data_IF_738900402507
#
_entry.id   IF_738900402507
#
_cell.length_a   1.000
_cell.length_b   1.000
_cell.length_c   1.000
_cell.angle_alpha   90.00
_cell.angle_beta   90.00
_cell.angle_gamma   90.00
#
_symmetry.space_group_name_H-M   'P 1'
#
loop_
_entity.id
_entity.type
_entity.pdbx_description
1 polymer ?
#
# COMPACT_ATOMS: atom_id res chain seq x y z
N UNK A 1 14.31 -20.54 -4.06
CA UNK A 1 14.60 -19.35 -3.42
C UNK A 1 14.23 -19.71 -1.60
N UNK A 2 14.73 -19.04 -0.84
CA UNK A 2 14.17 -18.92 0.26
C UNK A 2 13.66 -17.08 0.71
N UNK A 3 13.04 -16.64 1.45
CA UNK A 3 12.41 -15.72 1.03
C UNK A 3 11.77 -15.21 2.19
N UNK A 4 11.64 -14.20 2.79
CA UNK A 4 10.97 -13.47 3.75
C UNK A 4 9.92 -12.51 3.38
N UNK A 5 8.59 -13.14 3.67
CA UNK A 5 7.14 -11.62 3.71
C UNK A 5 7.11 -11.17 4.68
N UNK A 6 7.48 -9.63 4.76
CA UNK A 6 7.37 -9.26 6.01
C UNK A 6 5.99 -8.35 6.31
N UNK A 7 5.13 -7.82 7.21
CA UNK A 7 3.96 -7.49 7.85
C UNK A 7 2.66 -8.00 7.31
N UNK A 8 3.31 -9.93 7.93
CA UNK A 8 2.16 -10.54 7.18
C UNK A 8 0.98 -10.63 7.65
N UNK A 9 0.28 -10.03 8.57
CA UNK A 9 -1.13 -9.15 8.94
C UNK A 9 -1.71 -8.92 7.95
N UNK A 10 -1.20 -8.56 6.66
CA UNK A 10 -2.59 -8.02 5.72
C UNK A 10 -2.75 -9.54 4.76
N UNK A 11 -4.33 -9.41 4.00
CA UNK A 11 -4.42 -10.33 3.15
C UNK A 11 -3.84 -10.64 1.93
N UNK A 12 -3.43 -10.45 1.54
CA UNK A 12 -2.45 -10.03 0.30
C UNK A 12 -0.63 -10.18 0.32
N UNK A 13 -0.70 -9.71 1.60
CA UNK A 13 0.55 -10.74 2.17
C UNK A 13 0.64 -12.56 2.51
N UNK A 14 -0.26 -12.50 2.84
CA UNK A 14 -1.08 -14.03 2.75
C UNK A 14 -0.99 -14.49 1.66
N UNK A 15 -1.52 -13.62 0.78
CA UNK A 15 -1.46 -14.34 -0.92
C UNK A 15 -0.27 -14.54 -1.28
N UNK A 16 0.88 -13.33 -1.31
CA UNK A 16 2.31 -13.38 -1.80
C UNK A 16 2.64 -14.76 -1.31
N UNK A 17 2.51 -15.13 0.05
CA UNK A 17 2.95 -16.39 0.49
C UNK A 17 2.51 -17.55 -0.04
N UNK A 18 1.00 -17.76 -0.03
CA UNK A 18 0.60 -18.72 -0.93
C UNK A 18 0.98 -18.91 -2.36
N UNK A 19 1.31 -17.88 -2.57
CA UNK A 19 1.63 -17.83 -4.08
C UNK A 19 2.88 -18.73 -4.69
N UNK A 20 4.13 -17.77 -3.66
CA UNK A 20 5.21 -18.73 -3.33
C UNK A 20 5.63 -20.25 -2.60
N UNK A 21 5.01 -20.21 -2.05
CA UNK A 21 4.83 -21.57 -1.23
C UNK A 21 4.23 -22.94 -2.66
N UNK A 22 3.52 -22.53 -2.48
CA UNK A 22 2.56 -23.18 -3.30
C UNK A 22 3.52 -23.60 -5.17
N UNK A 23 4.37 -22.88 -5.13
CA UNK A 23 5.32 -23.01 -6.14
C UNK A 23 6.50 -23.92 -5.43
N UNK A 24 6.71 -24.17 -4.55
CA UNK A 24 8.09 -24.84 -3.70
C UNK A 24 9.21 -24.18 -3.36
N UNK A 25 8.86 -22.69 -3.34
CA UNK A 25 9.64 -21.88 -2.35
C UNK A 25 9.75 -22.12 -1.05
N UNK A 26 11.23 -21.90 -0.24
CA UNK A 26 11.02 -22.04 1.11
C UNK A 26 10.33 -20.48 1.56
N UNK A 27 9.84 -20.54 2.08
CA UNK A 27 8.76 -19.16 2.48
C UNK A 27 8.97 -18.93 4.38
N UNK A 28 8.80 -18.11 4.84
CA UNK A 28 9.17 -17.20 5.69
C UNK A 28 8.28 -16.40 6.18
N UNK A 29 7.78 -15.70 7.26
CA UNK A 29 6.67 -14.36 7.47
C UNK A 29 7.39 -13.84 8.51
N UNK A 30 6.88 -12.72 8.74
CA UNK A 30 7.62 -11.72 9.98
C UNK A 30 6.34 -10.91 10.18
N UNK A 31 6.15 -10.65 11.34
CA UNK A 31 5.33 -9.40 11.71
C UNK A 31 5.25 -8.97 13.14
N UNK A 32 4.93 -7.99 13.39
CA UNK A 32 5.60 -7.50 15.27
C UNK A 32 4.16 -8.10 16.44
N UNK A 33 3.34 -9.05 15.89
CA UNK A 33 2.73 -10.08 16.77
C UNK A 33 2.53 -11.25 15.89
N UNK A 34 2.51 -12.26 16.97
CA UNK A 34 2.63 -13.95 16.33
C UNK A 34 1.17 -14.48 16.13
N UNK A 35 -0.22 -13.40 15.99
CA UNK A 35 -1.32 -13.27 15.34
C UNK A 35 -1.69 -13.03 14.06
N UNK A 36 -0.83 -13.03 13.23
CA UNK A 36 -0.97 -12.40 12.02
C UNK A 36 -1.26 -13.36 10.94
N UNK A 37 -2.08 -13.22 10.20
CA UNK A 37 -2.72 -14.13 9.41
C UNK A 37 -1.54 -15.05 8.62
N UNK A 38 -0.83 -14.18 8.03
CA UNK A 38 -0.07 -14.95 7.10
C UNK A 38 1.11 -15.42 7.74
N UNK A 39 1.27 -15.08 9.28
CA UNK A 39 2.01 -16.43 9.58
C UNK A 39 1.74 -17.40 10.58
N UNK A 40 0.45 -17.59 9.88
CA UNK A 40 -0.24 -19.20 10.02
C UNK A 40 -0.88 -20.28 8.65
N UNK A 41 -0.13 -19.41 8.07
CA UNK A 41 -0.19 -20.51 6.85
C UNK A 41 0.73 -21.47 6.86
N UNK A 42 0.21 -22.72 6.29
CA UNK A 42 0.60 -24.16 6.04
C UNK A 42 1.61 -24.11 5.03
N UNK A 43 2.02 -22.83 4.46
CA UNK A 43 2.96 -22.99 3.01
C UNK A 43 4.17 -22.52 4.01
N UNK A 44 3.92 -22.10 5.18
CA UNK A 44 5.69 -21.29 5.95
C UNK A 44 6.34 -22.09 6.57
N UNK A 45 7.50 -22.36 5.84
CA UNK A 45 8.40 -22.82 6.69
C UNK A 45 9.04 -22.42 8.23
N UNK A 46 8.32 -21.38 8.18
CA UNK A 46 8.75 -20.34 9.54
C UNK A 46 8.39 -19.06 9.71
N UNK A 47 7.93 -19.08 10.93
CA UNK A 47 7.98 -17.35 11.11
C UNK A 47 9.05 -16.76 12.29
N UNK A 48 8.94 -15.19 12.20
CA UNK A 48 9.55 -14.30 13.13
C UNK A 48 8.59 -13.43 13.47
N UNK A 49 8.65 -12.98 14.80
CA UNK A 49 7.86 -11.66 15.52
C UNK A 49 9.20 -11.20 15.53
N UNK A 50 8.61 -9.41 15.73
CA UNK A 50 9.34 -8.50 15.44
C UNK A 50 9.10 -7.47 16.18
N UNK A 51 10.31 -6.76 17.19
CA UNK A 51 10.03 -5.53 17.44
C UNK A 51 9.09 -4.62 16.32
N UNK A 52 8.46 -3.37 16.65
CA UNK A 52 7.92 -2.42 15.61
C UNK A 52 9.09 -1.61 15.01
N UNK A 53 9.48 -1.69 13.42
CA UNK A 53 9.77 -1.27 13.00
C UNK A 53 9.86 0.87 13.13
N UNK A 54 9.02 1.12 13.59
CA UNK A 54 8.75 2.92 14.22
C UNK A 54 9.16 3.33 15.01
N UNK A 55 8.45 1.96 15.76
CA UNK A 55 8.88 2.71 17.88
C UNK A 55 10.44 1.99 17.95
N UNK A 56 10.80 0.87 17.68
CA UNK A 56 12.00 0.15 18.18
C UNK A 56 12.93 -0.18 16.90
N UNK A 57 13.44 0.76 15.83
CA UNK A 57 13.70 0.32 14.69
C UNK A 57 15.31 -0.22 14.54
N UNK A 58 16.10 -0.25 15.35
CA UNK A 58 17.48 -0.69 15.63
C UNK A 58 16.96 -2.52 16.26
N UNK A 59 16.20 -2.18 17.08
CA UNK A 59 15.47 -3.77 17.25
C UNK A 59 15.36 -4.66 16.25
N UNK A 60 14.49 -3.93 15.47
CA UNK A 60 13.62 -4.82 14.17
C UNK A 60 14.61 -5.16 13.11
N UNK A 61 15.50 -3.99 13.01
CA UNK A 61 16.48 -4.66 12.12
C UNK A 61 17.68 -5.65 12.49
N UNK A 62 17.57 -5.58 13.82
CA UNK A 62 18.61 -6.59 14.54
C UNK A 62 18.48 -8.02 14.22
N UNK A 63 17.32 -8.01 14.93
CA UNK A 63 16.05 -9.17 14.57
C UNK A 63 15.61 -9.46 13.03
N UNK A 64 15.64 -8.74 12.28
CA UNK A 64 14.96 -8.95 11.19
C UNK A 64 16.80 -9.86 10.64
N UNK A 65 17.68 -8.74 10.62
CA UNK A 65 19.53 -9.41 10.16
C UNK A 65 20.02 -11.14 10.82
N UNK A 66 19.45 -11.07 11.84
CA UNK A 66 19.46 -12.32 12.42
C UNK A 66 19.51 -13.59 12.24
N UNK A 67 17.80 -13.29 11.95
CA UNK A 67 17.24 -14.60 11.17
C UNK A 67 17.18 -14.77 9.83
N UNK A 68 17.61 -13.76 8.90
CA UNK A 68 18.05 -14.17 7.84
C UNK A 68 19.07 -14.68 7.58
N UNK A 69 20.17 -14.42 8.18
CA UNK A 69 21.35 -14.96 8.64
C UNK A 69 21.49 -16.62 8.95
N UNK A 70 20.12 -16.75 9.95
CA UNK A 70 20.14 -17.60 10.32
C UNK A 70 19.91 -19.20 9.37
N UNK A 71 18.63 -18.63 8.77
CA UNK A 71 17.75 -19.06 7.98
C UNK A 71 18.00 -19.01 6.32
N UNK A 72 19.17 -18.08 5.96
CA UNK A 72 19.85 -18.36 4.71
C UNK A 72 18.71 -17.31 3.63
N UNK A 73 18.15 -16.81 4.24
CA UNK A 73 16.96 -16.15 3.17
C UNK A 73 17.98 -14.97 2.08
N UNK A 74 17.26 -15.42 1.43
CA UNK A 74 17.86 -14.92 -0.35
C UNK A 74 16.52 -13.48 -0.67
N UNK A 75 15.84 -13.56 -0.05
CA UNK A 75 14.81 -12.27 -1.08
C UNK A 75 14.09 -11.82 0.52
N UNK A 76 13.92 -10.21 0.53
CA UNK A 76 13.03 -10.04 1.34
C UNK A 76 11.84 -9.34 0.79
N UNK A 77 10.78 -9.60 1.00
CA UNK A 77 9.60 -9.26 0.23
C UNK A 77 8.71 -8.36 1.35
N UNK A 78 8.92 -6.99 1.22
CA UNK A 78 7.74 -6.14 2.63
C UNK A 78 6.42 -6.16 1.77
N UNK A 79 5.60 -5.79 2.54
CA UNK A 79 4.53 -5.98 1.96
C UNK A 79 3.78 -4.51 2.71
N UNK A 80 4.00 -3.68 3.70
CA UNK A 80 3.47 -2.89 4.25
C UNK A 80 4.51 -1.40 4.19
N UNK A 81 4.37 -0.58 5.19
CA UNK A 81 5.02 0.98 5.17
C UNK A 81 6.35 0.49 6.12
N UNK A 82 6.55 -0.90 6.63
CA UNK A 82 8.34 -1.89 6.85
C UNK A 82 9.03 -1.39 5.63
N UNK A 83 8.71 -1.12 4.71
CA UNK A 83 9.83 -0.69 3.22
C UNK A 83 10.56 -0.06 3.56
N UNK A 84 10.01 1.22 4.37
CA UNK A 84 10.95 2.51 4.42
C UNK A 84 12.60 2.12 5.51
N UNK A 85 11.56 1.32 6.27
CA UNK A 85 12.51 1.39 7.45
C UNK A 85 14.12 0.57 7.10
N UNK A 86 13.13 -0.73 5.91
CA UNK A 86 14.11 -1.68 5.47
C UNK A 86 14.90 -1.04 4.10
N UNK A 87 14.84 -0.13 3.72
CA UNK A 87 15.33 0.75 2.78
C UNK A 87 16.34 1.50 3.00
N UNK A 88 16.00 2.13 3.82
CA UNK A 88 16.96 3.32 4.66
C UNK A 88 18.04 2.70 5.56
N UNK A 89 17.71 1.17 5.95
CA UNK A 89 18.73 0.74 6.81
C UNK A 89 19.47 -1.01 6.13
N UNK A 90 19.52 -0.83 4.93
CA UNK A 90 19.67 -2.09 4.03
C UNK A 90 21.23 -2.39 3.73
N UNK A 91 21.95 -1.40 4.25
CA UNK A 91 23.28 -1.79 4.49
C UNK A 91 23.92 -2.18 5.64
N UNK A 92 22.74 -2.71 6.43
CA UNK A 92 22.95 -3.12 8.04
C UNK A 92 22.57 -4.72 7.97
N UNK A 93 21.85 -5.26 6.67
CA UNK A 93 21.62 -6.53 6.75
C UNK A 93 22.26 -7.35 6.39
N UNK A 94 22.72 -8.92 6.85
CA UNK A 94 23.64 -9.42 5.82
C UNK A 94 24.02 -9.64 4.19
N UNK A 95 24.91 -9.42 4.02
CA UNK A 95 25.52 -9.62 2.84
C UNK A 95 25.24 -10.48 2.05
N UNK A 96 24.61 -10.69 0.35
CA UNK A 96 23.84 -11.23 -0.64
C UNK A 96 22.59 -11.66 0.09
N UNK A 97 21.56 -10.89 1.16
CA UNK A 97 20.02 -10.73 0.95
C UNK A 97 20.05 -9.55 0.19
N UNK A 98 18.66 -9.68 -0.93
CA UNK A 98 18.17 -8.64 -1.22
C UNK A 98 16.85 -7.89 -0.66
N UNK A 99 17.00 -6.73 -0.42
CA UNK A 99 15.21 -6.58 0.05
C UNK A 99 14.25 -5.98 -1.56
N UNK A 100 13.22 -6.32 -1.76
CA UNK A 100 12.31 -6.47 -3.29
C UNK A 100 12.04 -4.67 -2.43
N UNK A 101 12.81 -3.83 -2.69
CA UNK A 101 12.28 -2.46 -2.68
C UNK A 101 13.58 -1.56 -3.48
N UNK A 102 12.86 -0.43 -3.73
CA UNK A 102 13.48 0.60 -4.63
C UNK A 102 14.82 1.24 -3.00
N UNK A 103 15.38 2.08 -3.21
CA UNK A 103 16.12 3.06 -2.66
C UNK A 103 15.01 4.16 -1.99
N UNK A 104 15.76 4.36 -0.68
CA UNK A 104 15.01 5.22 0.43
C UNK A 104 14.77 6.16 -0.18
N UNK A 105 15.29 7.34 -0.80
CA UNK A 105 15.17 8.32 -1.98
C UNK A 105 14.00 8.31 -2.77
N UNK A 106 13.78 7.41 -3.41
CA UNK A 106 12.64 6.82 -4.78
C UNK A 106 11.22 6.43 -3.69
N UNK A 107 11.42 5.36 -2.70
CA UNK A 107 10.10 5.60 -1.99
C UNK A 107 9.90 6.70 -1.14
N UNK A 108 10.36 7.41 -0.45
CA UNK A 108 10.43 8.73 0.06
C UNK A 108 9.37 9.96 -1.01
N UNK A 109 9.51 9.75 -2.43
CA UNK A 109 9.50 10.68 -3.05
C UNK A 109 8.75 9.86 -3.61
N UNK A 110 8.36 8.73 -3.90
CA UNK A 110 6.96 8.54 -3.96
C UNK A 110 5.54 8.13 -3.07
N UNK A 111 6.21 7.98 -1.93
CA UNK A 111 5.08 8.32 -1.03
C UNK A 111 4.48 9.76 -0.48
N UNK A 112 5.49 10.64 -0.29
CA UNK A 112 5.47 11.95 -0.18
C UNK A 112 3.92 12.45 -1.69
N UNK A 113 3.24 12.74 -1.13
CA UNK A 113 1.94 13.29 -2.19
C UNK A 113 2.04 13.96 -2.58
N UNK A 114 2.78 15.42 -2.76
CA UNK A 114 3.17 16.66 -3.34
C UNK A 114 4.66 16.40 -4.32
N UNK A 115 5.24 15.37 -3.68
CA UNK A 115 6.75 15.11 -4.36
C UNK A 115 6.34 13.82 -5.58
N UNK A 116 5.46 13.02 -5.28
CA UNK A 116 4.45 12.47 -5.84
C UNK A 116 3.90 13.07 -7.35
N UNK A 117 3.02 13.75 -7.39
CA UNK A 117 2.38 14.57 -7.94
C UNK A 117 3.16 14.77 -8.87
N UNK A 118 4.24 15.69 -8.43
CA UNK A 118 5.10 16.69 -9.32
C UNK A 118 5.56 15.39 -10.49
N UNK A 119 6.58 14.09 -9.64
CA UNK A 119 6.67 13.48 -10.47
C UNK A 119 5.94 12.57 -11.59
N UNK A 120 4.91 12.44 -11.52
CA UNK A 120 3.58 12.08 -12.21
C UNK A 120 3.40 13.06 -13.33
N UNK A 121 3.39 14.31 -12.69
CA UNK A 121 3.69 15.30 -14.02
C UNK A 121 4.48 15.45 -15.06
N UNK A 122 5.77 15.71 -14.16
CA UNK A 122 7.07 15.46 -15.60
C UNK A 122 7.32 14.58 -15.47
N UNK A 123 6.56 13.06 -15.51
CA UNK A 123 6.76 12.04 -16.11
C UNK A 123 5.19 11.76 -17.89
N UNK A 124 4.78 12.59 -17.60
CA UNK A 124 3.55 13.20 -18.62
C UNK A 124 2.22 12.26 -18.04
N UNK A 125 2.18 11.80 -16.92
CA UNK A 125 0.72 11.10 -16.67
C UNK A 125 -0.19 11.79 -15.60
N UNK A 126 -1.28 11.99 -16.61
CA UNK A 126 -2.53 13.06 -16.16
C UNK A 126 -2.56 13.12 -14.70
N UNK A 127 -2.30 14.34 -13.44
CA UNK A 127 -2.52 14.52 -12.40
C UNK A 127 -4.17 15.59 -12.36
N UNK A 128 -4.54 15.81 -11.27
CA UNK A 128 -5.39 16.88 -10.88
C UNK A 128 -4.71 17.80 -10.56
N UNK A 129 -5.22 18.80 -11.38
CA UNK A 129 -4.59 20.74 -10.45
C UNK A 129 -4.00 20.49 -9.25
N UNK A 130 -3.05 20.47 -8.93
CA UNK A 130 -2.87 20.83 -7.36
C UNK A 130 -2.47 22.21 -6.68
N UNK A 131 -3.08 22.51 -5.49
CA UNK A 131 -2.25 23.26 -4.63
C UNK A 131 -1.54 23.31 -3.50
N UNK A 132 -0.17 23.47 -3.22
CA UNK A 132 0.76 23.10 -1.73
C UNK A 132 0.68 23.90 -0.74
N UNK A 133 -0.28 23.79 0.16
CA UNK A 133 -0.40 24.79 1.46
C UNK A 133 0.60 24.21 2.61
N UNK A 134 1.03 25.30 3.17
CA UNK A 134 2.28 24.71 4.47
C UNK A 134 1.38 25.40 5.38
N UNK A 135 0.49 26.62 5.38
CA UNK A 135 0.20 27.43 6.42
C UNK A 135 -1.82 27.40 6.40
N UNK A 136 -2.60 27.71 7.32
CA UNK A 136 -3.60 27.85 7.22
C UNK A 136 -4.45 28.56 6.50
N UNK A 137 -3.27 29.71 6.62
CA UNK A 137 -3.87 31.21 5.75
C UNK A 137 -3.74 30.07 4.84
N UNK A 138 -2.27 30.12 3.55
CA UNK A 138 -2.79 29.38 2.40
C UNK A 138 -3.95 27.88 2.21
N UNK A 139 -3.75 26.95 3.23
CA UNK A 139 -4.94 26.16 3.04
C UNK A 139 -6.30 26.88 2.84
N UNK A 140 -6.93 27.72 3.13
CA UNK A 140 -8.15 28.77 3.03
C UNK A 140 -7.85 29.10 1.73
N UNK A 141 -7.04 29.96 1.46
CA UNK A 141 -6.56 30.39 0.15
C UNK A 141 -6.72 29.41 -0.90
N UNK A 142 -5.71 28.07 -1.36
CA UNK A 142 -6.06 26.97 -1.91
C UNK A 142 -7.47 26.69 -1.99
N UNK A 143 -8.32 26.38 -0.94
CA UNK A 143 -9.76 25.75 -0.79
C UNK A 143 -10.79 26.92 -1.89
N UNK A 144 -9.89 28.11 -1.66
CA UNK A 144 -11.10 29.36 -1.89
C UNK A 144 -11.01 28.86 -3.66
N UNK A 145 -9.75 28.76 -4.01
CA UNK A 145 -9.74 28.67 -5.72
C UNK A 145 -11.08 27.84 -6.06
N UNK A 146 -11.40 26.85 -5.66
CA UNK A 146 -12.15 25.52 -6.12
C UNK A 146 -13.44 25.32 -5.68
N UNK A 147 -14.35 25.76 -6.26
CA UNK A 147 -15.94 26.01 -5.49
C UNK A 147 -15.82 24.35 -4.64
N UNK A 148 -15.80 23.11 -5.46
CA UNK A 148 -15.46 22.16 -5.09
C UNK A 148 -14.27 21.75 -4.65
N UNK A 149 -13.16 21.29 -3.96
CA UNK A 149 -12.60 20.95 -3.46
C UNK A 149 -12.21 19.74 -2.34
N UNK A 150 -10.92 19.10 -2.34
CA UNK A 150 -10.70 17.85 -1.96
C UNK A 150 -9.44 18.44 -1.18
N UNK A 151 -9.24 17.70 0.11
CA UNK A 151 -7.55 18.49 0.25
C UNK A 151 -7.45 16.95 1.22
N UNK A 152 -6.11 16.75 1.14
CA UNK A 152 -5.39 16.00 1.94
C UNK A 152 -3.87 16.09 2.69
N UNK A 153 -3.71 16.10 3.69
CA UNK A 153 -2.13 15.90 4.22
C UNK A 153 -1.63 15.26 3.44
N UNK A 154 0.27 15.63 3.15
CA UNK A 154 0.79 14.95 2.33
C UNK A 154 1.46 13.45 2.71
N UNK A 155 1.44 13.43 4.22
CA UNK A 155 1.52 12.22 4.66
C UNK A 155 0.15 11.66 5.35
N UNK A 156 -1.06 10.95 4.08
CA UNK A 156 -1.93 10.71 5.02
C UNK A 156 -2.37 9.28 4.16
N UNK A 157 -3.37 8.36 5.45
CA UNK A 157 -3.59 7.40 5.04
C UNK A 157 -4.99 7.12 5.61
N UNK A 158 -5.92 5.94 4.79
CA UNK A 158 -7.19 5.28 5.44
C UNK A 158 -7.96 6.33 5.93
N UNK A 159 -8.27 7.73 4.85
CA UNK A 159 -9.04 8.61 4.85
C UNK A 159 -9.04 9.65 6.13
N UNK A 160 -7.48 9.03 7.01
CA UNK A 160 -7.13 10.81 8.07
C UNK A 160 -6.67 11.45 6.95
N UNK A 161 -6.60 13.06 7.38
CA UNK A 161 -6.16 13.77 7.11
C UNK A 161 -6.92 14.27 5.77
N UNK A 162 -8.34 14.48 6.39
CA UNK A 162 -9.06 14.67 4.69
C UNK A 162 -9.86 15.89 5.36
N UNK A 163 -9.51 16.96 4.03
CA UNK A 163 -11.00 17.88 3.83
C UNK A 163 -11.38 17.88 2.84
N UNK A 164 -12.81 18.27 2.64
CA UNK A 164 -13.36 18.41 1.52
C UNK A 164 -14.50 18.96 2.02
N UNK A 165 -14.96 19.87 1.04
CA UNK A 165 -16.67 20.52 1.19
C UNK A 165 -17.81 19.60 -0.19
N UNK A 166 -17.35 18.87 -0.51
CA UNK A 166 -18.36 17.81 -1.47
C UNK A 166 -18.12 16.77 -1.38
N UNK A 167 -19.12 15.78 -1.47
CA UNK A 167 -19.02 14.18 -1.04
C UNK A 167 -19.47 13.91 0.22
N UNK A 168 -19.70 12.51 0.50
CA UNK A 168 -20.05 12.03 1.66
C UNK A 168 -19.16 12.38 3.33
N UNK A 169 -18.25 12.90 2.40
CA UNK A 169 -17.31 13.50 4.11
C UNK A 169 -17.05 14.80 4.06
N UNK A 170 -17.99 16.17 3.56
CA UNK A 170 -17.96 17.37 3.50
C UNK A 170 -18.41 17.29 4.74
N UNK A 171 -17.77 18.50 5.17
CA UNK A 171 -17.74 19.14 7.20
C UNK A 171 -17.44 17.86 8.00
N UNK A 172 -16.86 16.73 7.76
CA UNK A 172 -16.46 16.07 8.28
C UNK A 172 -15.03 16.51 9.50
N UNK A 173 -14.45 17.25 8.87
CA UNK A 173 -13.40 17.87 9.31
C UNK A 173 -13.25 19.23 8.73
N UNK A 174 -13.24 20.46 9.83
CA UNK A 174 -13.25 21.93 10.04
C UNK A 174 -11.59 22.03 9.59
N UNK A 175 -11.52 23.28 8.48
CA UNK A 175 -10.71 24.02 8.00
C UNK A 175 -9.83 24.47 9.22
N UNK A 176 -10.41 25.08 10.12
CA UNK A 176 -9.38 25.69 11.12
C UNK A 176 -9.01 24.74 12.08
N UNK A 177 -9.46 23.72 12.25
CA UNK A 177 -8.56 22.18 12.60
C UNK A 177 -7.67 21.29 12.30
N UNK A 178 -7.65 21.94 10.78
CA UNK A 178 -6.30 21.68 10.04
C UNK A 178 -5.21 22.30 10.44
N UNK A 179 -4.12 21.81 10.84
CA UNK A 179 -2.69 22.45 10.87
C UNK A 179 -1.59 22.00 9.73
N UNK A 180 -1.45 22.68 8.67
CA UNK A 180 -0.85 22.33 7.71
C UNK A 180 0.88 22.92 7.60
N UNK A 181 2.07 22.61 7.89
CA UNK A 181 3.32 23.23 8.09
C UNK A 181 4.42 22.58 6.94
N UNK A 182 5.23 23.40 6.73
CA UNK A 182 6.24 22.92 5.91
C UNK A 182 6.83 21.84 5.85
N UNK A 183 6.64 20.79 6.88
CA UNK A 183 6.94 19.36 7.32
C UNK A 183 5.76 18.76 6.86
N UNK A 184 4.69 18.94 7.27
CA UNK A 184 3.14 18.54 6.66
C UNK A 184 2.62 19.24 6.02
N UNK A 185 3.05 19.19 4.87
CA UNK A 185 1.86 20.15 3.70
C UNK A 185 0.51 19.69 3.35
N UNK A 186 -0.47 20.39 3.27
CA UNK A 186 -1.24 19.98 2.57
C UNK A 186 -1.85 20.32 1.13
N UNK A 187 -2.21 18.78 0.37
CA UNK A 187 -2.47 19.11 -1.10
C UNK A 187 -4.01 19.43 -1.28
N UNK A 188 -4.47 20.44 -2.05
CA UNK A 188 -5.69 20.54 -2.26
C UNK A 188 -6.13 21.28 -3.80
N UNK A 189 -7.09 20.20 -4.08
CA UNK A 189 -7.54 19.73 -5.28
C UNK A 189 -9.11 20.08 -5.70
N UNK A 190 -9.17 20.59 -7.42
CA UNK A 190 -10.58 20.41 -7.32
C UNK A 190 -10.85 19.26 -7.16
N UNK A 191 -12.71 19.04 -6.69
CA UNK A 191 -13.20 17.66 -6.31
C UNK A 191 -13.16 16.95 -7.75
N UNK A 192 -12.32 15.81 -7.87
CA UNK A 192 -13.02 14.95 -9.17
C UNK A 192 -13.89 14.01 -9.02
N UNK A 193 -14.92 14.45 -10.10
CA UNK A 193 -16.05 12.81 -10.27
C UNK A 193 -15.01 12.05 -10.63
N UNK A 194 -15.87 10.94 -10.34
CA UNK A 194 -15.37 9.82 -10.92
C UNK A 194 -15.36 8.31 -9.76
N UNK A 195 -15.67 7.31 -10.53
CA UNK A 195 -14.76 5.99 -9.66
C UNK A 195 -13.56 6.15 -9.71
N UNK A 196 -13.21 4.95 -8.30
CA UNK A 196 -11.44 4.90 -7.92
C UNK A 196 -11.40 3.70 -8.92
N UNK A 197 -9.96 3.83 -9.57
CA UNK A 197 -9.15 3.18 -10.65
C UNK A 197 -7.85 2.61 -9.40
N UNK A 198 -7.96 1.28 -8.97
CA UNK A 198 -6.47 1.43 -8.35
C UNK A 198 -5.46 0.32 -8.92
N UNK A 199 -4.17 0.28 -9.18
CA UNK A 199 -3.18 -0.88 -9.89
C UNK A 199 -2.59 -1.14 -8.84
N UNK A 200 -1.93 -2.24 -9.02
CA UNK A 200 -0.59 -2.57 -8.39
C UNK A 200 0.53 -3.47 -9.38
N UNK A 201 2.04 -2.63 -9.43
CA UNK A 201 3.09 -3.45 -10.14
C UNK A 201 3.78 -4.11 -9.92
N UNK A 202 4.63 -5.05 -9.91
CA UNK A 202 6.20 -5.50 -9.65
C UNK A 202 7.00 -4.86 -10.34
N UNK A 203 8.19 -4.21 -9.94
CA UNK A 203 8.76 -3.83 -11.13
C UNK A 203 10.32 -4.99 -10.63
N UNK A 204 11.57 -5.14 -11.71
CA UNK A 204 13.03 -5.43 -11.68
C UNK A 204 13.75 -5.12 -12.60
N UNK A 205 14.57 -4.54 -12.30
CA UNK A 205 15.56 -2.97 -13.10
C UNK A 205 14.52 -2.24 -14.22
N UNK A 206 14.07 -1.17 -13.08
CA UNK A 206 13.02 -0.35 -14.07
C UNK A 206 12.41 -0.66 -15.01
N UNK A 207 11.92 -2.14 -14.92
CA UNK A 207 10.54 -2.55 -15.98
C UNK A 207 9.68 -3.21 -15.01
N UNK A 208 8.83 -2.84 -15.48
CA UNK A 208 6.67 -3.51 -14.85
C UNK A 208 7.06 -4.74 -15.03
N UNK A 209 7.02 -5.77 -14.44
CA UNK A 209 7.44 -7.48 -14.81
C UNK A 209 5.50 -7.84 -14.67
N UNK A 210 5.00 -7.45 -13.35
CA UNK A 210 3.91 -7.63 -13.72
C UNK A 210 3.06 -6.28 -13.51
N UNK A 211 1.26 -6.61 -13.34
CA UNK A 211 0.37 -5.22 -13.30
C UNK A 211 -0.90 -6.01 -13.69
N UNK A 212 -1.52 -5.27 -12.37
CA UNK A 212 -3.18 -5.42 -12.57
C UNK A 212 -3.45 -3.98 -12.30
N UNK A 213 -4.66 -3.57 -12.93
CA UNK A 213 -5.60 -3.01 -12.30
C UNK A 213 -7.14 -3.39 -12.49
N UNK A 214 -7.43 -2.66 -11.54
CA UNK A 214 -8.62 -3.48 -10.50
C UNK A 214 -9.74 -2.24 -9.74
N UNK A 215 -10.73 -2.43 -10.24
CA UNK A 215 -11.88 -1.18 -9.39
C UNK A 215 -12.46 -2.43 -7.90
N UNK A 216 -12.82 -1.95 -7.01
CA UNK A 216 -13.44 -2.13 -5.82
C UNK A 216 -14.95 -1.92 -6.14
N UNK A 217 -15.98 -3.35 -6.15
CA UNK A 217 -17.53 -2.72 -6.41
C UNK A 217 -18.15 -3.09 -4.99
N UNK A 218 -17.43 -3.51 -4.07
CA UNK A 218 -17.97 -3.17 -2.85
C UNK A 218 -16.91 -2.83 -1.54
N UNK A 219 -17.05 -2.07 -0.78
CA UNK A 219 -15.75 -1.39 0.16
C UNK A 219 -16.75 -1.37 1.28
N UNK A 220 -16.64 -1.17 2.22
CA UNK A 220 -16.55 -1.86 3.90
C UNK A 220 -16.59 -0.40 4.12
N UNK A 221 -18.07 0.11 4.61
CA UNK A 221 -18.26 1.54 5.33
C UNK A 221 -17.30 2.58 4.68
N UNK A 222 -17.77 2.49 3.01
CA UNK A 222 -17.29 3.54 1.92
C UNK A 222 -15.73 3.40 1.49
N UNK A 223 -14.82 3.09 2.66
CA UNK A 223 -13.32 3.45 2.88
C UNK A 223 -12.60 1.79 2.69
N UNK A 224 -12.90 0.79 2.96
CA UNK A 224 -11.71 0.05 3.17
C UNK A 224 -12.71 -1.52 1.94
N UNK A 225 -11.97 -1.80 0.56
CA UNK A 225 -12.62 -2.51 -0.01
C UNK A 225 -12.42 -4.05 0.19
N UNK A 226 -13.77 -4.67 -0.25
CA UNK A 226 -13.81 -6.34 0.41
C UNK A 226 -13.99 -7.04 -0.95
N UNK A 227 -14.32 -6.38 -2.04
CA UNK A 227 -14.33 -7.10 -3.02
C UNK A 227 -13.43 -6.35 -4.03
N UNK A 228 -12.73 -7.21 -5.49
CA UNK A 228 -11.85 -6.48 -6.12
C UNK A 228 -12.04 -7.26 -7.83
N UNK A 229 -12.34 -6.24 -8.77
CA UNK A 229 -12.49 -6.89 -9.66
C UNK A 229 -11.18 -6.63 -10.91
N UNK A 230 -10.76 -7.42 -11.54
CA UNK A 230 -9.76 -6.88 -12.45
C UNK A 230 -10.05 -6.02 -13.69
N UNK A 231 -9.86 -5.27 -14.02
CA UNK A 231 -10.70 -4.62 -15.12
C UNK A 231 -8.96 -4.49 -16.36
N UNK A 232 -9.37 -3.49 -17.68
CA UNK A 232 -8.29 -3.32 -18.36
C UNK A 232 -7.25 -2.29 -17.85
N UNK A 233 -6.08 -2.92 -18.42
CA UNK A 233 -4.54 -2.42 -17.30
C UNK A 233 -4.16 -1.30 -18.64
N UNK A 234 -4.40 -1.65 -20.11
CA UNK A 234 -3.67 -0.45 -21.23
C UNK A 234 -2.98 1.06 -20.71
N UNK A 235 -3.92 1.70 -20.30
CA UNK A 235 -3.27 3.05 -19.80
C UNK A 235 -2.82 3.01 -18.47
N UNK A 236 -2.86 2.17 -17.50
CA UNK A 236 -2.83 2.28 -15.89
C UNK A 236 -1.09 1.80 -16.15
N UNK A 237 -0.67 0.74 -16.75
CA UNK A 237 0.46 0.00 -17.06
C UNK A 237 1.32 1.12 -17.83
N UNK A 238 0.87 1.63 -18.87
CA UNK A 238 1.77 2.07 -19.73
C UNK A 238 1.94 3.88 -18.15
N UNK A 239 1.14 4.39 -18.00
CA UNK A 239 1.55 5.34 -16.55
C UNK A 239 2.45 4.73 -15.70
N UNK A 240 2.21 3.74 -14.79
CA UNK A 240 3.61 2.88 -14.32
C UNK A 240 4.62 3.53 -14.73
N UNK A 241 4.88 2.49 -16.18
CA UNK A 241 6.30 2.61 -17.07
C UNK A 241 6.40 3.94 -16.65
N UNK A 242 6.19 4.88 -17.46
CA UNK A 242 6.33 5.86 -17.46
C UNK A 242 6.96 6.66 -16.12
N UNK A 243 6.36 6.37 -14.77
CA UNK A 243 6.90 6.85 -13.45
C UNK A 243 8.02 5.76 -13.17
N UNK A 244 8.12 4.71 -13.44
CA UNK A 244 9.47 4.04 -12.77
C UNK A 244 10.17 4.15 -14.10
N UNK A 245 10.39 4.86 -15.18
CA UNK A 245 11.31 5.34 -15.95
C UNK A 245 11.96 6.44 -16.10
N UNK A 246 11.12 7.56 -15.06
CA UNK A 246 11.50 8.60 -13.70
C UNK A 246 11.98 8.28 -12.81
N UNK A 247 12.27 7.36 -12.27
CA UNK A 247 13.22 6.48 -10.98
C UNK A 247 14.64 6.52 -11.60
N UNK A 248 15.15 5.75 -10.57
CA UNK A 248 16.92 4.90 -10.86
C UNK A 248 16.30 3.63 -11.86
N UNK A 249 17.29 3.64 -12.63
CA UNK A 249 16.99 2.53 -13.62
C UNK A 249 17.27 1.44 -13.70
N UNK A 250 17.94 1.61 -11.70
CA UNK A 250 18.04 -0.62 -11.04
C UNK A 250 16.41 -0.60 -10.40
N UNK A 251 16.09 0.59 -10.42
CA UNK A 251 15.00 0.34 -9.61
C UNK A 251 14.08 -0.94 -9.41
N UNK A 252 13.88 -1.77 -8.48
CA UNK A 252 13.65 -3.19 -7.84
C UNK A 252 12.68 -3.15 -7.05
N UNK A 253 11.48 -3.19 -7.39
CA UNK A 253 10.17 -3.23 -6.22
C UNK A 253 8.68 -3.66 -6.32
N UNK A 254 7.47 -2.50 -5.50
CA UNK A 254 6.28 -2.83 -5.75
C UNK A 254 5.68 -1.27 -6.03
N UNK A 255 4.81 -1.34 -6.60
CA UNK A 255 4.48 -0.02 -6.63
C UNK A 255 2.56 -0.06 -7.02
N UNK A 256 1.89 0.23 -6.41
CA UNK A 256 0.26 0.73 -6.47
C UNK A 256 0.32 1.95 -6.96
N UNK A 257 -1.06 2.13 -7.32
CA UNK A 257 -1.30 3.66 -7.34
C UNK A 257 -2.83 3.57 -7.35
N UNK A 258 -2.98 4.90 -7.00
CA UNK A 258 -4.68 5.34 -6.99
C UNK A 258 -5.19 6.65 -7.87
N UNK A 259 -6.05 6.34 -8.88
CA UNK A 259 -6.83 6.96 -10.08
C UNK A 259 -7.99 6.97 -9.48
N UNK A 260 -8.69 8.65 -10.23
CA UNK A 260 -10.04 8.66 -10.17
C UNK A 260 -10.04 8.41 -12.31
N UNK A 261 -11.41 7.42 -12.25
CA UNK A 261 -11.66 7.49 -13.59
C UNK A 261 -12.71 8.58 -14.34
N UNK A 262 -12.43 9.43 -14.66
CA UNK A 262 -13.37 10.98 -14.67
C UNK A 262 -14.11 10.76 -16.37
N UNK A 263 -14.37 9.43 -16.80
CA UNK A 263 -14.61 9.00 -18.35
C UNK A 263 -13.84 9.70 -19.46
N UNK A 264 -13.28 10.87 -19.08
CA UNK A 264 -12.58 11.63 -20.39
C UNK A 264 -11.08 10.91 -19.99
N UNK A 265 -10.65 9.88 -18.84
CA UNK A 265 -9.18 9.36 -18.89
C UNK A 265 -9.14 9.40 -17.26
N UNK A 266 -8.20 8.92 -17.18
CA UNK A 266 -7.36 8.61 -15.62
C UNK A 266 -6.92 9.77 -15.04
N UNK A 267 -7.12 10.07 -14.27
CA UNK A 267 -6.25 11.17 -13.02
C UNK A 267 -5.43 10.39 -11.73
N UNK A 268 -4.21 10.37 -11.90
CA UNK A 268 -3.47 9.97 -10.87
C UNK A 268 -3.12 10.65 -10.00
N UNK A 269 -3.96 10.09 -7.86
CA UNK A 269 -3.93 10.56 -7.15
C UNK A 269 -2.69 10.59 -6.24
N UNK A 270 -2.22 9.11 -6.41
CA UNK A 270 -1.68 8.61 -5.29
C UNK A 270 -0.47 7.77 -5.67
N UNK A 271 0.82 7.37 -5.11
CA UNK A 271 1.86 6.31 -5.06
C UNK A 271 1.64 5.56 -3.85
N UNK A 272 1.44 4.17 -3.60
CA UNK A 272 1.42 3.69 -2.60
C UNK A 272 3.12 2.73 -2.61
N UNK A 273 4.11 2.91 -2.50
CA UNK A 273 5.40 2.12 -3.10
C UNK A 273 5.55 1.05 -2.30
N UNK A 274 4.44 0.13 -2.04
CA UNK A 274 3.96 -1.46 -1.47
C UNK A 274 3.18 -1.90 -2.06
N UNK A 275 2.91 -2.88 -1.68
CA UNK A 275 1.85 -3.88 -2.36
C UNK A 275 0.60 -3.31 -1.99
N UNK A 276 -0.41 -3.92 -2.85
CA UNK A 276 -2.08 -3.56 -2.58
C UNK A 276 -3.04 -4.66 -2.68
N UNK A 277 -4.36 -5.00 -2.48
CA UNK A 277 -4.99 -5.93 -2.76
C UNK A 277 -4.82 -6.57 -4.40
N UNK A 278 -4.41 -5.71 -5.20
CA UNK A 278 -3.97 -5.91 -6.74
C UNK A 278 -3.11 -6.97 -6.90
N UNK A 279 -2.16 -7.20 -5.83
CA UNK A 279 -1.71 -8.68 -6.09
C UNK A 279 -2.32 -10.13 -6.29
N UNK A 280 -3.43 -10.25 -5.53
CA UNK A 280 -4.41 -11.15 -5.56
C UNK A 280 -4.61 -11.44 -6.61
N UNK A 281 -4.97 -10.99 -7.65
CA UNK A 281 -5.70 -10.69 -9.18
C UNK A 281 -4.84 -11.58 -10.09
N UNK A 282 -3.03 -11.67 -9.77
CA UNK A 282 -2.49 -12.14 -10.45
C UNK A 282 -2.31 -13.64 -10.18
N UNK A 283 -2.38 -13.92 -10.98
CA UNK A 283 -1.81 -15.93 -11.32
C UNK A 283 -0.77 -15.94 -10.56
N UNK A 284 -0.36 -17.08 -9.85
CA UNK A 284 0.84 -17.62 -9.03
C UNK A 284 2.16 -17.72 -9.80
N UNK A 285 2.11 -18.67 -10.90
CA UNK A 285 3.57 -19.06 -11.67
C UNK A 285 3.62 -17.60 -12.17
N UNK A 286 2.87 -16.50 -12.70
CA UNK A 286 3.25 -15.32 -13.43
C UNK A 286 4.12 -14.44 -12.44
N UNK A 287 3.07 -14.23 -11.34
CA UNK A 287 3.83 -13.30 -9.98
C UNK A 287 5.18 -13.73 -10.06
N UNK A 288 5.38 -15.74 -9.50
CA UNK A 288 6.51 -15.34 -8.97
C UNK A 288 7.42 -15.06 -9.66
N UNK A 289 7.80 -15.13 -11.31
CA UNK A 289 8.74 -15.14 -12.05
C UNK A 289 8.83 -13.87 -12.55
N UNK A 290 7.31 -12.91 -12.30
CA UNK A 290 7.34 -11.63 -12.27
C UNK A 290 8.37 -10.83 -11.07
N UNK A 291 8.48 -11.39 -10.21
CA UNK A 291 9.35 -11.06 -9.09
C UNK A 291 10.61 -11.06 -9.15
N UNK A 292 11.11 -12.42 -9.73
CA UNK A 292 13.00 -11.99 -10.31
C UNK A 292 13.09 -11.81 -11.44
N UNK A 293 12.24 -11.04 -12.18
CA UNK A 293 12.19 -10.14 -13.76
C UNK A 293 12.43 -11.72 -14.93
N UNK A 294 11.83 -13.29 -14.56
CA UNK A 294 11.87 -14.10 -15.39
C UNK A 294 10.95 -14.28 -16.66
N UNK A 295 10.51 -12.58 -16.69
CA UNK A 295 9.53 -12.61 -17.71
C UNK A 295 9.69 -11.97 -19.02
N UNK A 296 9.38 -12.53 -20.49
CA UNK A 296 9.43 -11.96 -21.35
C UNK A 296 9.03 -10.52 -21.38
N UNK A 297 7.58 -10.47 -21.27
CA UNK A 297 6.50 -9.70 -21.35
C UNK A 297 5.84 -9.50 -19.56
N UNK A 298 5.51 -8.61 -19.74
CA UNK A 298 4.48 -7.54 -18.57
C UNK A 298 3.15 -8.58 -18.24
N UNK A 299 3.58 -9.20 -16.85
CA UNK A 299 2.35 -10.61 -16.56
C UNK A 299 1.36 -9.06 -16.63
N UNK A 300 -0.11 -9.82 -17.11
CA UNK A 300 -1.18 -8.71 -16.47
C UNK A 300 -2.72 -9.83 -16.04
N UNK A 301 -3.05 -9.38 -15.17
CA UNK A 301 -4.42 -9.77 -14.55
C UNK A 301 -5.62 -9.88 -16.06
N UNK A 302 -6.15 -11.07 -15.36
CA UNK A 302 -7.26 -11.29 -17.25
C UNK A 302 -8.45 -10.12 -16.56
N UNK A 303 -8.92 -9.30 -17.54
CA UNK A 303 -9.67 -8.73 -17.21
C UNK A 303 -11.07 -9.44 -17.03
N UNK A 304 -12.18 -9.13 -15.47
CA UNK A 304 -12.75 -9.93 -15.43
C UNK A 304 -12.74 -11.50 -14.29
N UNK A 305 -11.09 -11.47 -13.91
CA UNK A 305 -11.13 -11.90 -12.74
C UNK A 305 -11.57 -11.10 -11.51
N UNK A 306 -12.19 -11.90 -10.81
CA UNK A 306 -12.36 -11.73 -8.92
C UNK A 306 -12.02 -12.27 -8.21
N UNK A 307 -11.88 -11.58 -6.92
CA UNK A 307 -11.58 -11.93 -5.87
C UNK A 307 -12.30 -11.33 -4.60
N UNK A 308 -12.33 -11.57 -3.22
CA UNK A 308 -12.94 -11.23 -2.22
C UNK A 308 -12.58 -11.54 -1.01
N UNK A 309 -12.85 -10.52 0.23
CA UNK A 309 -12.37 -11.34 1.62
C UNK A 309 -13.97 -11.74 2.24
N UNK A 310 -14.24 -12.99 2.72
CA UNK A 310 -15.41 -13.16 2.54
C UNK A 310 -15.95 -12.98 3.86
N UNK A 311 -14.75 -13.60 5.01
CA UNK A 311 -15.27 -12.52 6.44
C UNK A 311 -15.35 -11.32 6.34
N UNK A 312 -15.18 -10.48 5.47
CA UNK A 312 -15.41 -9.38 5.88
C UNK A 312 -16.71 -9.06 4.75
N UNK A 313 -16.62 -9.41 3.93
CA UNK A 313 -17.88 -9.82 3.42
C UNK A 313 -19.70 -10.36 3.85
N UNK A 314 -18.80 -11.32 4.92
CA UNK A 314 -20.18 -11.66 5.54
C UNK A 314 -20.35 -10.15 7.06
N UNK A 315 -19.01 -10.28 7.20
CA UNK A 315 -19.40 -9.23 8.20
C UNK A 315 -20.49 -7.63 7.70
N UNK A 316 -20.45 -7.62 6.98
CA UNK A 316 -21.14 -6.50 6.03
C UNK A 316 -22.08 -6.36 5.70
N UNK A 317 -22.73 -8.00 5.37
CA UNK A 317 -24.01 -8.64 5.37
C UNK A 317 -24.90 -8.36 6.48
N UNK A 318 -24.20 -8.50 7.70
CA UNK A 318 -24.93 -7.96 9.09
C UNK A 318 -25.14 -6.62 9.46
N UNK A 319 -24.23 -5.28 8.60
CA UNK A 319 -24.41 -4.31 9.31
C UNK A 319 -25.00 -3.36 7.84
N UNK A 320 -24.74 -3.40 6.88
CA UNK A 320 -25.56 -2.67 5.55
C UNK A 320 -26.92 -3.61 5.48
N UNK A 321 -27.88 -2.41 5.00
CA UNK A 321 -29.11 -2.53 4.21
C UNK A 321 -29.60 -3.62 3.50
N UNK A 322 -30.65 -4.27 3.71
CA UNK A 322 -31.46 -4.91 2.99
C UNK A 322 -30.56 -5.25 1.18
N UNK A 323 -30.92 -4.40 0.60
CA UNK A 323 -30.56 -3.69 -0.51
C UNK A 323 -29.04 -4.50 -1.21
N UNK A 324 -28.64 -4.92 0.11
CA UNK A 324 -26.98 -5.14 -0.49
C UNK A 324 -26.84 -6.69 -0.56
N UNK A 325 -27.76 -7.22 0.75
CA UNK A 325 -28.02 -8.55 0.62
C UNK A 325 -27.64 -9.65 -0.82
N UNK A 326 -28.28 -9.16 -1.61
CA UNK A 326 -28.40 -10.00 -3.06
C UNK A 326 -26.84 -10.16 -3.74
N UNK A 327 -26.43 -8.76 -3.44
CA UNK A 327 -25.30 -8.44 -4.29
C UNK A 327 -23.78 -9.39 -3.20
N UNK A 328 -23.99 -8.83 -1.83
CA UNK A 328 -22.96 -10.32 -1.16
C UNK A 328 -23.34 -11.47 -1.17
N UNK A 329 -24.84 -11.86 -1.50
CA UNK A 329 -25.28 -13.18 -1.09
C UNK A 329 -24.46 -14.20 -2.83
N UNK A 330 -24.51 -13.20 -3.63
CA UNK A 330 -23.85 -13.66 -5.02
C UNK A 330 -22.81 -13.69 -5.00
N UNK A 331 -21.95 -12.98 -4.16
CA UNK A 331 -20.14 -12.70 -4.25
C UNK A 331 -19.92 -14.03 -3.41
N UNK A 332 -20.57 -14.07 -2.19
CA UNK A 332 -20.19 -15.13 -1.15
C UNK A 332 -20.13 -16.56 -1.85
N UNK A 333 -21.17 -17.00 -3.06
CA UNK A 333 -21.20 -18.01 -3.51
C UNK A 333 -20.53 -18.51 -4.81
N UNK A 334 -19.87 -17.47 -5.24
CA UNK A 334 -19.45 -17.22 -7.09
C UNK A 334 -18.11 -16.92 -7.05
N UNK A 335 -17.50 -15.97 -6.36
CA UNK A 335 -16.36 -14.91 -6.12
C UNK A 335 -15.50 -15.88 -5.25
N UNK A 336 -14.42 -16.09 -5.98
CA UNK A 336 -13.21 -16.98 -4.77
C UNK A 336 -12.68 -16.20 -3.53
N UNK A 337 -12.49 -16.74 -2.85
CA UNK A 337 -12.11 -15.80 -1.32
C UNK A 337 -10.92 -15.98 -1.56
N UNK A 338 -10.20 -14.87 -1.12
CA UNK A 338 -8.57 -14.99 -0.84
C UNK A 338 -7.88 -15.20 0.29
N UNK A 339 -8.98 -15.13 1.28
CA UNK A 339 -8.39 -15.73 2.91
C UNK A 339 -8.81 -17.44 3.01
N UNK A 340 -9.96 -17.90 2.19
CA UNK A 340 -10.00 -19.15 2.57
C UNK A 340 -9.75 -20.24 1.20
N UNK A 341 -8.47 -20.49 1.65
CA UNK A 341 -7.81 -21.67 0.70
C UNK A 341 -8.28 -22.84 1.34
N UNK A 342 -8.90 -23.77 0.47
CA UNK A 342 -9.40 -25.32 1.21
C UNK A 342 -7.57 -26.28 1.87
N UNK A 343 -6.57 -25.67 1.04
CA UNK A 343 -5.18 -26.28 1.74
C UNK A 343 -4.96 -25.21 2.55
N UNK A 344 -5.22 -23.75 3.07
CA UNK A 344 -4.79 -23.39 3.80
C UNK A 344 -5.79 -22.32 4.78
N UNK A 345 -7.15 -23.51 5.40
CA UNK A 345 -7.55 -23.14 6.21
C UNK A 345 -7.45 -22.49 7.37
N UNK A 346 -6.35 -22.82 8.16
CA UNK A 346 -5.75 -22.56 9.50
C UNK A 346 -5.91 -21.12 9.53
N UNK A 347 -4.87 -20.49 8.60
CA UNK A 347 -4.34 -19.15 8.34
C UNK A 347 -5.66 -18.06 8.63
N UNK A 348 -7.15 -18.57 8.39
CA UNK A 348 -8.40 -17.84 8.30
C UNK A 348 -8.85 -17.63 9.56
N UNK A 349 -8.49 -18.45 10.69
CA UNK A 349 -8.74 -18.98 12.06
C UNK A 349 -8.20 -17.93 12.89
N UNK A 350 -7.33 -17.10 12.16
CA UNK A 350 -6.11 -16.36 13.21
C UNK A 350 -6.69 -14.47 12.27
N UNK A 351 -7.49 -14.43 11.77
CA UNK A 351 -8.09 -13.23 11.21
C UNK A 351 -8.74 -12.15 12.29
N UNK A 352 -9.43 -12.88 13.27
CA UNK A 352 -9.82 -12.38 14.66
C UNK A 352 -8.71 -11.49 15.38
N UNK A 353 -7.17 -12.56 15.07
CA UNK A 353 -6.36 -12.01 16.16
C UNK A 353 -5.81 -10.79 16.03
N UNK A 354 -5.93 -10.20 14.63
CA UNK A 354 -5.39 -9.07 14.57
C UNK A 354 -6.56 -7.91 14.84
N UNK A 355 -7.61 -7.60 15.28
CA UNK A 355 -8.65 -6.59 15.76
C UNK A 355 -8.43 -7.12 17.24
N UNK A 356 -8.30 -8.29 18.18
CA UNK A 356 -7.42 -8.41 19.19
C UNK A 356 -6.33 -7.92 19.56
N UNK A 357 -5.49 -7.94 18.36
CA UNK A 357 -4.07 -7.30 18.55
C UNK A 357 -4.08 -5.74 18.59
N UNK A 358 -4.77 -4.94 17.99
CA UNK A 358 -5.46 -3.73 17.76
C UNK A 358 -6.04 -3.26 18.92
N UNK A 359 -7.10 -3.78 19.57
CA UNK A 359 -7.86 -3.53 20.66
C UNK A 359 -6.88 -3.24 22.20
N UNK A 360 -5.84 -3.99 22.10
CA UNK A 360 -4.93 -4.04 23.08
C UNK A 360 -3.91 -2.18 23.10
N UNK A 361 -3.88 -2.49 21.71
CA UNK A 361 -2.96 -0.81 21.52
C UNK A 361 -3.69 0.00 21.51
N UNK A 362 -5.49 0.44 21.04
CA UNK A 362 -6.39 1.06 21.39
C UNK A 362 -7.62 0.73 21.93
N UNK A 363 -7.88 1.60 22.81
CA UNK A 363 -8.95 1.64 23.80
C UNK A 363 -10.15 2.13 23.15
N UNK A 364 -10.46 2.67 22.22
CA UNK A 364 -11.50 3.44 21.12
C UNK A 364 -12.06 2.67 20.35
N UNK A 365 -12.61 3.49 19.75
CA UNK A 365 -13.75 3.03 18.43
C UNK A 365 -13.20 1.59 18.01
N UNK A 366 -14.30 0.99 17.59
CA UNK A 366 -13.73 0.20 16.05
C UNK A 366 -13.19 0.76 14.72
N UNK A 367 -12.95 1.93 15.06
CA UNK A 367 -12.46 2.57 13.45
C UNK A 367 -10.74 3.09 13.77
N UNK A 368 -10.45 3.64 15.30
CA UNK A 368 -9.63 3.75 15.63
C UNK A 368 -8.59 2.56 16.35
N UNK A 369 -9.27 1.29 16.80
CA UNK A 369 -8.70 0.16 16.78
C UNK A 369 -8.16 -0.45 15.43
N UNK A 370 -8.67 -0.53 14.17
CA UNK A 370 -8.50 -1.07 12.63
C UNK A 370 -6.90 0.21 12.51
N UNK A 371 -6.95 1.57 12.93
CA UNK A 371 -5.99 2.52 12.45
C UNK A 371 -5.01 2.19 13.19
N UNK A 372 -4.94 1.57 14.88
CA UNK A 372 -3.92 1.42 15.18
C UNK A 372 -3.21 -0.02 15.12
N UNK A 373 -3.82 -0.71 14.36
CA UNK A 373 -3.35 -1.92 13.21
C UNK A 373 -2.29 -1.68 12.72
N UNK A 374 -2.08 -0.29 11.96
CA UNK A 374 -0.93 0.00 11.51
C UNK A 374 0.57 0.61 12.23
N UNK A 375 -0.04 1.50 12.96
CA UNK A 375 0.78 2.62 13.60
C UNK A 375 2.32 2.01 14.15
N UNK A 376 2.78 0.56 14.41
CA UNK A 376 3.63 0.09 15.12
C UNK A 376 4.80 0.21 13.30
N UNK A 377 4.02 0.28 12.54
CA UNK A 377 4.53 -0.09 11.08
C UNK A 377 4.83 1.04 9.54
N UNK A 378 3.74 1.99 9.86
CA UNK A 378 3.31 3.21 9.43
C UNK A 378 4.74 3.83 9.19
N UNK A 379 5.00 5.01 8.33
CA UNK A 379 5.91 6.23 8.42
C UNK A 379 5.33 7.01 7.79
N UNK A 380 5.40 8.32 8.66
CA UNK A 380 5.23 9.62 8.29
C UNK A 380 5.90 10.73 7.54
N UNK A 381 7.07 10.44 7.21
CA UNK A 381 8.20 11.15 6.71
C UNK A 381 9.24 12.02 7.29
N UNK A 382 9.00 11.07 9.05
CA UNK A 382 10.01 11.97 9.78
C UNK A 382 11.50 10.91 9.45
N UNK A 383 12.62 11.44 9.80
CA UNK A 383 13.80 10.42 10.30
C UNK A 383 13.66 9.54 10.63
N UNK A 384 14.33 8.46 9.97
CA UNK A 384 14.20 7.14 10.48
C UNK A 384 15.75 6.57 11.06
N UNK A 385 15.68 6.66 12.38
CA UNK A 385 16.94 6.09 13.30
C UNK A 385 18.04 5.03 12.71
N UNK A 386 19.22 6.00 12.73
CA UNK A 386 20.47 4.98 11.99
C UNK A 386 20.48 5.24 10.60
N UNK A 387 19.55 5.80 9.77
CA UNK A 387 19.47 5.89 8.11
C UNK A 387 21.05 6.57 7.81
N UNK A 388 21.10 6.46 6.98
CA UNK A 388 22.51 7.46 6.05
C UNK A 388 22.36 8.72 6.15
N UNK A 389 23.62 9.60 5.70
CA UNK A 389 23.34 10.67 5.75
C UNK A 389 23.31 11.23 4.04
N UNK A 390 22.59 9.74 3.62
CA UNK A 390 22.25 10.16 1.98
C UNK A 390 20.96 10.49 1.93
N UNK A 391 20.44 9.62 2.69
CA UNK A 391 19.22 9.17 2.70
C UNK A 391 18.57 10.05 3.62
N UNK A 392 19.21 10.96 4.68
CA UNK A 392 18.41 12.08 5.35
C UNK A 392 18.80 13.37 4.38
N UNK A 393 19.84 13.46 3.37
CA UNK A 393 19.99 14.47 2.47
C UNK A 393 18.64 14.55 1.54
N UNK A 394 18.92 12.82 1.20
CA UNK A 394 17.13 12.60 0.29
C UNK A 394 16.13 13.36 0.74
N UNK A 395 15.63 12.71 2.15
CA UNK A 395 14.32 13.26 2.53
C UNK A 395 14.37 14.63 2.78
N UNK A 396 15.66 15.43 3.33
CA UNK A 396 15.19 16.93 3.00
C UNK A 396 15.03 17.60 1.89
N UNK A 397 15.02 16.94 0.40
CA UNK A 397 15.10 17.22 -0.53
C UNK A 397 13.48 17.15 -1.10
N UNK A 398 12.58 15.83 -0.59
CA UNK A 398 11.85 15.70 -0.81
C UNK A 398 10.84 16.47 -0.15
N UNK A 399 11.33 17.29 1.12
CA UNK A 399 10.33 18.32 1.98
C UNK A 399 10.74 19.47 1.09
N UNK A 400 11.62 19.96 0.62
CA UNK A 400 12.44 20.84 0.05
C UNK A 400 11.52 21.04 -1.09
N UNK A 401 11.34 19.80 -1.82
CA UNK A 401 10.37 19.86 -3.23
C UNK A 401 9.12 20.04 -2.96
N UNK A 402 8.61 20.45 -2.23
CA UNK A 402 7.39 20.70 -1.78
C UNK A 402 6.62 21.91 -1.35
N UNK A 403 7.76 23.07 -1.31
CA UNK A 403 7.41 24.22 -1.27
C UNK A 403 7.53 24.73 -2.86
N UNK A 404 7.91 24.49 -3.98
CA UNK A 404 7.70 25.20 -4.78
C UNK A 404 6.89 24.62 -5.99
N UNK A 405 5.77 23.89 -5.75
CA UNK A 405 4.13 23.93 -6.52
C UNK A 405 3.64 25.05 -6.36
N UNK A 406 3.98 26.07 -7.36
CA UNK A 406 3.35 27.42 -7.06
C UNK A 406 2.23 27.28 -8.43
#
# INVERSE_FOLDING_TARGET
MRVLVTSSRNTFALDIVRKLGSLGHEVHASDTYGGAVGSHSSYLTGHLVTSSPRFATDAFIDEVAVYVAEHGIELIIPTFEEVFYLAARAADLPAGVRVYAGSFADLARLHDKASFQRLAEDAGVPIPETVVATSNAELKDAAARFPRYFARAAFSRGGVGLLTNTGPLAGAVSIDDCAPTPDQPWLVQPYVDGPMVCSYSTIVDGRVTAHCTYRAPEQWHHSTAIAFLAVDSTDTLAYAQRIVDALDPSFTGQLSFDFIDTGEGLRIIECNPRPTNGVILLEADGFARALVGEVDATVVAVPGTERQITLAVLADCFTEPLSHLKTSLHDLLHVRDVDAGWHDSLAMLWSPASIVHGAKIEHGSRTEILKALGDDIVWNGEPIDGMSTADEAALEAVHAGRVTIG
#
